data_IF_498344000562
#
_entry.id   IF_498344000562
#
_cell.length_a   1.000
_cell.length_b   1.000
_cell.length_c   1.000
_cell.angle_alpha   90.00
_cell.angle_beta   90.00
_cell.angle_gamma   90.00
#
_symmetry.space_group_name_H-M   'P 1'
#
loop_
_entity.id
_entity.type
_entity.pdbx_description
1 polymer ?
#
# COMPACT_ATOMS: atom_id res chain seq x y z
N UNK A 1 13.57 12.88 25.66
CA UNK A 1 13.91 12.11 24.46
C UNK A 1 14.63 10.47 24.83
N UNK A 2 15.95 10.19 25.28
CA UNK A 2 16.60 8.93 25.79
C UNK A 2 15.91 8.29 26.47
N UNK A 3 15.10 8.48 27.38
CA UNK A 3 14.44 7.60 28.11
C UNK A 3 13.18 6.59 27.50
N UNK A 4 12.20 7.58 26.57
CA UNK A 4 11.00 7.06 26.13
C UNK A 4 12.02 5.98 25.17
N UNK A 5 12.76 6.15 24.68
CA UNK A 5 13.87 5.58 23.26
C UNK A 5 14.30 4.47 24.12
N UNK A 6 14.50 4.18 25.45
CA UNK A 6 15.18 2.97 26.15
C UNK A 6 14.48 2.20 26.22
N UNK A 7 13.09 2.77 26.61
CA UNK A 7 11.94 1.58 26.72
C UNK A 7 12.24 0.37 25.67
N UNK A 8 12.41 0.99 24.79
CA UNK A 8 12.07 -0.09 23.18
C UNK A 8 13.23 0.00 22.84
N UNK A 9 14.56 0.73 23.05
CA UNK A 9 16.01 0.06 22.69
C UNK A 9 16.88 0.29 24.45
N UNK A 10 16.98 -0.59 25.14
CA UNK A 10 17.94 -0.61 26.23
C UNK A 10 19.25 -0.06 26.05
N UNK A 11 19.99 0.21 25.43
CA UNK A 11 21.09 0.31 25.05
C UNK A 11 21.24 1.71 24.04
N UNK A 12 20.05 2.66 23.81
CA UNK A 12 20.52 3.82 23.19
C UNK A 12 20.84 4.80 24.47
N UNK A 13 21.51 5.58 23.86
CA UNK A 13 21.88 6.49 24.81
C UNK A 13 22.24 8.12 24.15
N UNK A 14 22.67 9.03 25.05
CA UNK A 14 22.76 10.47 25.11
C UNK A 14 23.64 11.08 23.55
N UNK A 15 24.71 9.92 23.29
CA UNK A 15 25.04 9.84 21.95
C UNK A 15 25.01 9.72 21.12
N UNK A 16 23.96 8.74 20.98
CA UNK A 16 22.93 8.18 19.65
C UNK A 16 22.53 8.79 19.25
N UNK A 17 21.54 9.79 20.57
CA UNK A 17 20.66 10.76 20.43
C UNK A 17 21.11 12.54 19.75
N UNK A 18 22.49 12.57 20.15
CA UNK A 18 22.77 13.67 19.48
C UNK A 18 23.03 13.20 18.27
N UNK A 19 24.10 12.85 18.29
CA UNK A 19 23.53 12.04 16.18
C UNK A 19 22.81 11.98 15.33
N UNK A 20 21.90 11.58 15.81
CA UNK A 20 19.98 11.49 15.50
C UNK A 20 19.67 12.90 15.17
N UNK A 21 20.09 13.67 16.29
CA UNK A 21 19.72 15.37 15.92
C UNK A 21 20.36 15.75 14.98
N UNK A 22 21.56 15.43 15.03
CA UNK A 22 22.73 15.87 13.77
C UNK A 22 22.37 15.30 12.87
N UNK A 23 21.20 14.84 12.43
CA UNK A 23 21.00 13.26 11.16
C UNK A 23 21.99 13.89 10.09
N UNK A 24 21.53 14.66 9.73
CA UNK A 24 22.18 15.28 8.43
C UNK A 24 23.70 15.65 7.96
N UNK A 25 24.31 15.76 9.38
CA UNK A 25 26.23 15.37 9.26
C UNK A 25 26.35 14.01 9.41
N UNK A 26 25.96 13.36 10.23
CA UNK A 26 25.94 11.80 10.33
C UNK A 26 25.52 10.72 9.70
N UNK A 27 24.43 10.96 8.78
CA UNK A 27 23.75 10.49 7.82
C UNK A 27 22.72 9.36 8.63
N UNK A 28 21.85 9.55 10.40
CA UNK A 28 21.36 8.76 11.12
C UNK A 28 20.76 9.47 11.36
N UNK A 29 19.36 8.60 11.14
CA UNK A 29 17.94 9.43 12.27
C UNK A 29 17.39 8.08 12.75
N UNK A 30 16.45 8.54 13.86
CA UNK A 30 15.61 7.76 14.53
C UNK A 30 14.68 6.62 14.13
N UNK A 31 14.79 5.38 14.47
CA UNK A 31 13.90 4.59 13.85
C UNK A 31 12.62 4.90 13.67
N UNK A 32 12.03 4.80 12.85
CA UNK A 32 10.35 5.03 12.80
C UNK A 32 9.05 4.79 13.84
N UNK A 33 9.64 3.60 14.50
CA UNK A 33 8.88 3.34 15.82
C UNK A 33 9.51 3.77 16.95
N UNK A 34 10.74 4.63 17.49
CA UNK A 34 11.27 4.66 18.51
C UNK A 34 10.56 6.36 18.27
N UNK A 35 10.64 6.64 17.25
CA UNK A 35 10.16 8.18 17.09
C UNK A 35 8.30 8.13 17.18
N UNK A 36 7.76 7.21 16.70
CA UNK A 36 6.00 7.06 16.79
C UNK A 36 5.86 6.89 18.56
N UNK A 37 6.99 6.36 19.19
CA UNK A 37 6.67 6.33 20.78
C UNK A 37 7.02 8.12 21.67
N UNK A 38 7.70 9.00 20.67
CA UNK A 38 8.12 9.86 21.46
C UNK A 38 6.92 10.69 20.61
N UNK A 39 6.61 10.83 19.42
CA UNK A 39 5.19 11.39 19.35
C UNK A 39 4.67 11.05 20.25
N UNK A 40 3.90 9.83 20.57
CA UNK A 40 2.79 9.37 21.42
C UNK A 40 2.98 9.98 22.86
N UNK A 41 4.20 10.12 23.50
CA UNK A 41 4.28 10.32 24.68
C UNK A 41 4.61 12.23 24.82
N UNK A 42 5.02 12.90 23.73
CA UNK A 42 5.08 14.20 23.55
C UNK A 42 4.53 15.19 23.17
N UNK A 43 3.91 14.66 21.97
CA UNK A 43 3.22 15.57 21.01
C UNK A 43 1.74 14.38 20.78
N UNK A 44 1.27 13.95 21.18
CA UNK A 44 -0.04 12.52 21.14
C UNK A 44 -0.83 13.56 19.89
N UNK A 45 -1.07 14.82 20.42
CA UNK A 45 -1.93 15.27 19.00
C UNK A 45 -1.37 14.88 17.44
N UNK A 46 -0.13 15.20 17.30
CA UNK A 46 0.45 14.81 16.07
C UNK A 46 1.14 13.11 15.61
N UNK A 47 0.68 12.70 16.91
CA UNK A 47 0.48 11.19 16.66
C UNK A 47 -0.52 10.51 16.22
N UNK A 48 -1.85 10.99 16.30
CA UNK A 48 -3.37 10.92 15.65
C UNK A 48 -2.98 10.59 14.49
N UNK A 49 -2.44 12.28 13.31
CA UNK A 49 -2.13 12.55 12.35
C UNK A 49 -1.05 11.08 11.28
N UNK A 50 -0.33 10.49 12.51
CA UNK A 50 0.19 9.57 11.69
C UNK A 50 0.44 8.21 11.53
N UNK A 51 -0.70 7.89 12.50
CA UNK A 51 -1.27 5.96 12.32
C UNK A 51 -1.26 5.90 11.11
N UNK A 52 -1.59 6.22 9.83
CA UNK A 52 -2.16 5.25 9.04
C UNK A 52 -1.06 5.89 8.07
N UNK A 53 0.54 5.05 7.77
CA UNK A 53 0.99 4.35 7.03
C UNK A 53 -0.01 3.61 5.75
N UNK A 54 -0.42 4.53 4.49
CA UNK A 54 -1.25 3.45 4.32
C UNK A 54 -0.87 2.62 3.64
N UNK A 55 -1.26 1.31 4.23
CA UNK A 55 -1.37 -0.10 3.44
C UNK A 55 -1.97 -0.01 2.55
N UNK A 56 -1.56 -0.38 1.62
CA UNK A 56 -1.94 -0.20 0.60
C UNK A 56 -3.79 -0.28 -0.10
N UNK A 57 -4.02 0.43 -0.22
CA UNK A 57 -5.98 0.57 0.07
C UNK A 57 -5.92 0.47 -1.20
N UNK A 58 -5.17 -0.41 -2.04
CA UNK A 58 -6.19 -0.50 -3.50
C UNK A 58 -7.15 -1.91 -2.91
N UNK A 59 -8.59 -1.49 -2.98
CA UNK A 59 -9.43 -2.60 -2.56
C UNK A 59 -9.60 -3.54 -3.82
N UNK A 60 -8.82 -3.58 -4.63
CA UNK A 60 -9.04 -4.67 -5.33
C UNK A 60 -7.29 -5.04 -5.82
N UNK A 61 -7.25 -6.28 -5.19
CA UNK A 61 -5.40 -6.26 -4.64
C UNK A 61 -5.33 -7.89 -5.52
N UNK A 62 -6.66 -8.82 -6.27
CA UNK A 62 -6.17 -10.13 -7.17
C UNK A 62 -6.50 -9.36 -8.45
N UNK A 63 -4.73 -10.23 -9.17
CA UNK A 63 -5.26 -9.63 -10.70
C UNK A 63 -5.27 -10.69 -11.59
N UNK A 64 -5.62 -10.29 -12.66
CA UNK A 64 -5.95 -11.89 -13.39
C UNK A 64 -5.05 -11.30 -14.86
N UNK A 65 -4.19 -11.98 -15.51
CA UNK A 65 -3.65 -11.78 -16.52
C UNK A 65 -3.18 -12.85 -17.18
N UNK A 66 -3.45 -12.87 -18.72
CA UNK A 66 -2.72 -14.09 -19.81
C UNK A 66 -2.21 -13.43 -21.29
N UNK A 67 -1.84 -14.29 -21.96
CA UNK A 67 -1.47 -13.63 -23.05
C UNK A 67 -1.74 -14.25 -24.29
N UNK A 68 -1.95 -13.62 -25.09
CA UNK A 68 -2.83 -13.73 -26.36
C UNK A 68 -1.86 -13.50 -27.71
N UNK A 69 -2.30 -14.34 -28.50
CA UNK A 69 -1.53 -13.82 -30.16
C UNK A 69 -2.61 -12.60 -30.54
N UNK A 70 -1.31 -12.09 -31.76
CA UNK A 70 -1.56 -10.56 -31.84
C UNK A 70 -3.07 -10.60 -32.44
N UNK A 71 -3.65 -12.00 -33.35
CA UNK A 71 -4.95 -11.71 -34.14
C UNK A 71 -5.81 -12.18 -33.21
N UNK A 72 -5.90 -12.37 -32.20
CA UNK A 72 -6.63 -12.71 -30.74
C UNK A 72 -7.15 -11.38 -30.07
N UNK A 73 -5.64 -11.17 -30.07
CA UNK A 73 -5.62 -9.46 -28.65
C UNK A 73 -6.24 -8.75 -30.21
N UNK A 74 -6.33 -8.28 -30.99
CA UNK A 74 -6.92 -7.44 -31.85
C UNK A 74 -8.38 -7.27 -32.58
N UNK A 75 -8.76 -8.48 -32.68
CA UNK A 75 -9.66 -8.91 -32.89
C UNK A 75 -10.91 -8.69 -31.47
N UNK A 76 -10.44 -9.02 -30.19
CA UNK A 76 -10.55 -8.59 -28.59
C UNK A 76 -11.05 -6.75 -28.62
N UNK A 77 -10.14 -6.62 -28.91
CA UNK A 77 -9.96 -4.53 -28.69
C UNK A 77 -11.30 -4.26 -29.59
N UNK A 78 -11.26 -4.94 -30.82
CA UNK A 78 -12.49 -4.44 -31.76
C UNK A 78 -13.90 -4.92 -31.10
N UNK A 79 -13.78 -6.19 -30.07
CA UNK A 79 -15.46 -6.43 -29.65
C UNK A 79 -15.13 -5.32 -28.48
N UNK A 80 -14.70 -5.07 -27.92
CA UNK A 80 -14.84 -3.99 -26.14
C UNK A 80 -15.54 -2.89 -26.81
N UNK A 81 -15.05 -2.70 -28.01
CA UNK A 81 -14.81 -1.06 -28.59
C UNK A 81 -16.54 -1.23 -28.82
N UNK A 82 -16.92 -1.77 -29.71
CA UNK A 82 -18.23 -2.58 -30.44
C UNK A 82 -19.55 -2.68 -29.34
N UNK A 83 -18.96 -3.66 -28.00
CA UNK A 83 -20.03 -3.55 -26.76
C UNK A 83 -19.82 -1.83 -26.22
N UNK A 84 -19.24 -0.85 -26.04
CA UNK A 84 -19.23 0.49 -25.71
C UNK A 84 -18.34 0.06 -24.01
N UNK A 85 -17.65 -0.81 -23.86
CA UNK A 85 -16.93 -0.78 -22.90
C UNK A 85 -15.65 0.60 -22.57
N UNK A 86 -15.82 1.03 -21.47
CA UNK A 86 -14.81 2.87 -21.61
C UNK A 86 -13.02 1.72 -21.62
N UNK A 87 -12.79 0.50 -20.90
CA UNK A 87 -12.11 -0.34 -20.58
C UNK A 87 -11.94 -1.47 -20.77
N UNK A 88 -10.81 -2.25 -21.11
CA UNK A 88 -10.67 -3.51 -20.96
C UNK A 88 -10.75 -4.02 -19.73
N UNK A 89 -10.58 -3.50 -18.62
CA UNK A 89 -10.65 -4.14 -17.49
C UNK A 89 -12.42 -3.70 -17.06
N UNK A 90 -13.15 -3.03 -17.79
CA UNK A 90 -14.19 -2.92 -17.23
C UNK A 90 -14.98 -3.92 -18.02
N UNK A 91 -14.40 -4.84 -19.19
CA UNK A 91 -15.63 -5.18 -19.82
C UNK A 91 -14.88 -6.90 -19.08
N UNK A 92 -13.21 -6.92 -18.83
CA UNK A 92 -13.19 -8.28 -18.21
C UNK A 92 -13.96 -8.61 -16.60
N UNK A 93 -14.32 -7.57 -15.77
CA UNK A 93 -14.65 -7.56 -14.53
C UNK A 93 -16.56 -7.93 -15.07
N UNK A 94 -16.82 -7.54 -16.13
CA UNK A 94 -18.36 -7.55 -16.35
C UNK A 94 -18.51 -9.29 -16.89
N UNK A 95 -17.34 -9.91 -17.65
CA UNK A 95 -17.36 -11.07 -18.25
C UNK A 95 -17.50 -11.67 -17.30
N UNK A 96 -16.42 -11.65 -16.28
CA UNK A 96 -16.36 -12.64 -14.93
C UNK A 96 -16.98 -12.40 -13.92
N UNK A 97 -18.14 -11.75 -13.93
CA UNK A 97 -19.68 -11.51 -13.02
C UNK A 97 -20.34 -12.37 -13.47
N UNK A 98 -20.17 -12.12 -15.27
CA UNK A 98 -21.33 -12.88 -16.06
C UNK A 98 -20.98 -14.27 -16.00
N UNK A 99 -20.20 -14.36 -15.44
CA UNK A 99 -19.61 -16.24 -15.92
C UNK A 99 -19.56 -17.20 -14.63
N UNK A 100 -19.50 -16.16 -13.33
CA UNK A 100 -19.73 -16.80 -12.06
C UNK A 100 -21.34 -16.88 -12.26
N UNK A 101 -22.01 -15.89 -11.97
CA UNK A 101 -23.60 -15.69 -12.09
C UNK A 101 -24.19 -17.18 -12.97
N UNK A 102 -23.67 -17.18 -14.03
CA UNK A 102 -24.25 -18.40 -14.64
C UNK A 102 -23.39 -19.38 -14.27
N UNK A 103 -22.39 -19.51 -13.18
CA UNK A 103 -21.95 -21.32 -12.85
C UNK A 103 -23.05 -21.55 -11.54
N UNK A 104 -23.84 -20.06 -11.59
CA UNK A 104 -24.22 -20.50 -9.97
C UNK A 104 -25.55 -21.21 -9.89
N UNK A 105 -25.96 -20.25 -11.56
CA UNK A 105 -27.90 -20.85 -11.94
C UNK A 105 -27.55 -22.11 -12.14
N UNK A 106 -26.23 -22.79 -12.29
CA UNK A 106 -26.36 -24.72 -12.41
C UNK A 106 -26.84 -25.58 -11.66
N UNK A 107 -27.25 -24.97 -10.32
CA UNK A 107 -26.99 -25.39 -9.26
C UNK A 107 -28.46 -25.52 -8.63
#
# INVERSE_FOLDING_TARGET
MVAVVQAIYPKYDKTVQSKCENGDAYGVSLRPDAMAALYAHFAPELAEGRKAVKKDAHRLTCRISARLETADYEALQRLIEAEGYATTQDWLTATVRRYIAEAGETE
#
